data_IF_378843419779
#
_entry.id   IF_378843419779
#
_cell.length_a   1.000
_cell.length_b   1.000
_cell.length_c   1.000
_cell.angle_alpha   90.00
_cell.angle_beta   90.00
_cell.angle_gamma   90.00
#
_symmetry.space_group_name_H-M   'P 1'
#
loop_
_entity.id
_entity.type
_entity.pdbx_description
1 polymer ?
#
# COMPACT_ATOMS: atom_id res chain seq x y z
N UNK A 1 -9.00 -32.69 55.32
CA UNK A 1 -10.32 -32.85 54.87
C UNK A 1 -10.19 -32.24 53.32
N UNK A 2 -10.18 -32.71 52.21
CA UNK A 2 -9.73 -32.11 51.27
C UNK A 2 -11.56 -31.83 50.64
N UNK A 3 -11.53 -30.62 49.83
CA UNK A 3 -12.53 -30.50 48.97
C UNK A 3 -12.23 -30.54 47.41
N UNK A 4 -13.01 -31.58 46.78
CA UNK A 4 -12.55 -31.36 45.10
C UNK A 4 -13.47 -31.18 44.79
N UNK A 5 -13.51 -29.88 43.78
CA UNK A 5 -14.90 -29.22 43.54
C UNK A 5 -14.32 -29.07 41.86
N UNK A 6 -15.10 -30.41 41.25
CA UNK A 6 -15.13 -31.01 40.05
C UNK A 6 -16.27 -28.98 38.74
N UNK A 7 -14.89 -28.87 38.19
CA UNK A 7 -15.84 -27.57 37.22
C UNK A 7 -16.09 -28.37 35.79
N UNK A 8 -17.77 -28.62 35.74
CA UNK A 8 -17.77 -28.89 34.30
C UNK A 8 -17.53 -28.21 33.24
N UNK A 9 -16.55 -28.56 32.22
CA UNK A 9 -16.11 -28.07 30.95
C UNK A 9 -17.74 -28.41 29.95
N UNK A 10 -18.20 -27.36 29.73
CA UNK A 10 -19.38 -27.33 28.84
C UNK A 10 -18.79 -26.60 27.34
N UNK A 11 -18.09 -27.54 26.62
CA UNK A 11 -17.84 -26.60 25.48
C UNK A 11 -18.96 -26.06 24.60
N UNK A 12 -18.93 -24.87 24.20
CA UNK A 12 -19.64 -23.81 23.24
C UNK A 12 -18.91 -23.96 22.00
N UNK A 13 -19.71 -24.76 20.98
CA UNK A 13 -19.31 -24.43 19.46
C UNK A 13 -20.13 -23.38 19.60
N UNK A 14 -19.23 -22.20 18.99
CA UNK A 14 -19.79 -20.85 18.11
C UNK A 14 -20.07 -21.57 16.35
N UNK A 15 -21.51 -21.32 16.46
CA UNK A 15 -21.95 -21.94 15.21
C UNK A 15 -21.13 -20.54 13.89
N UNK A 16 -20.75 -20.68 12.51
CA UNK A 16 -21.07 -19.93 11.76
C UNK A 16 -22.05 -19.01 11.60
N UNK A 17 -21.74 -17.69 12.12
CA UNK A 17 -22.59 -16.65 10.91
C UNK A 17 -21.79 -16.12 10.04
N UNK A 18 -22.50 -15.97 8.67
CA UNK A 18 -24.11 -16.10 8.16
C UNK A 18 -23.78 -15.44 6.87
N UNK A 19 -23.86 -15.96 5.42
CA UNK A 19 -23.57 -15.83 4.45
C UNK A 19 -24.37 -14.87 3.61
N UNK A 20 -24.51 -13.84 3.72
CA UNK A 20 -25.93 -12.70 3.47
C UNK A 20 -25.53 -12.83 1.40
N UNK A 21 -25.89 -14.09 1.00
CA UNK A 21 -25.92 -13.79 -0.24
C UNK A 21 -27.31 -12.50 -1.23
N UNK A 22 -26.07 -11.30 -1.41
CA UNK A 22 -27.01 -10.71 -2.10
C UNK A 22 -27.06 -10.75 -3.82
N UNK A 23 -28.37 -11.23 -3.66
CA UNK A 23 -28.39 -11.27 -5.45
C UNK A 23 -28.17 -10.06 -6.22
N UNK A 24 -27.16 -9.67 -7.06
CA UNK A 24 -27.10 -9.06 -7.62
C UNK A 24 -28.18 -9.57 -9.12
N UNK A 25 -28.53 -8.30 -9.57
CA UNK A 25 -29.73 -8.67 -11.00
C UNK A 25 -28.28 -8.93 -11.95
N UNK A 26 -28.30 -9.81 -12.86
CA UNK A 26 -27.85 -10.26 -14.05
C UNK A 26 -28.28 -9.39 -14.99
N UNK A 27 -26.99 -8.61 -14.92
CA UNK A 27 -27.02 -7.32 -16.43
C UNK A 27 -26.44 -8.08 -17.54
N UNK A 28 -26.80 -9.18 -18.44
CA UNK A 28 -26.50 -9.65 -19.55
C UNK A 28 -26.48 -8.74 -21.34
N UNK A 29 -25.65 -7.69 -20.87
CA UNK A 29 -25.21 -7.06 -21.87
C UNK A 29 -23.96 -7.18 -22.63
N UNK A 30 -24.23 -7.81 -24.05
CA UNK A 30 -23.63 -8.52 -24.76
C UNK A 30 -22.92 -7.11 -25.60
N UNK A 31 -21.75 -6.62 -25.39
CA UNK A 31 -21.01 -5.82 -26.28
C UNK A 31 -20.79 -6.27 -27.93
N UNK A 32 -21.39 -6.07 -28.59
CA UNK A 32 -20.58 -6.45 -29.70
C UNK A 32 -19.92 -5.14 -30.42
N UNK A 33 -18.40 -5.32 -30.92
CA UNK A 33 -17.64 -4.76 -31.24
C UNK A 33 -17.69 -4.58 -32.57
N UNK A 34 -18.65 -4.03 -33.20
CA UNK A 34 -18.29 -3.38 -34.87
C UNK A 34 -16.77 -2.75 -35.48
N UNK A 35 -16.19 -3.63 -36.01
CA UNK A 35 -15.14 -3.20 -36.68
C UNK A 35 -15.70 -2.33 -37.58
N UNK A 36 -14.93 -0.98 -37.67
CA UNK A 36 -14.95 0.28 -38.57
C UNK A 36 -13.75 -0.57 -39.50
N UNK A 37 -13.84 -0.43 -40.94
CA UNK A 37 -12.89 -0.57 -42.05
C UNK A 37 -12.27 0.79 -42.23
N UNK A 38 -11.21 1.14 -41.82
CA UNK A 38 -10.64 2.45 -42.25
C UNK A 38 -9.16 2.19 -43.33
N UNK A 39 -9.50 2.44 -45.07
CA UNK A 39 -9.04 2.32 -45.90
C UNK A 39 -9.17 3.88 -46.19
N UNK A 40 -7.69 4.63 -45.90
CA UNK A 40 -7.06 5.79 -46.89
C UNK A 40 -5.37 5.37 -46.92
N UNK A 41 -5.01 5.07 -48.17
CA UNK A 41 -4.13 5.58 -48.23
C UNK A 41 -3.81 6.80 -48.89
N UNK A 42 -2.54 7.36 -48.55
CA UNK A 42 -2.27 8.70 -49.12
C UNK A 42 -0.44 9.05 -49.06
N UNK A 43 -0.32 8.82 -49.86
CA UNK A 43 1.30 8.82 -50.33
C UNK A 43 1.78 10.33 -50.53
N UNK A 44 3.37 10.57 -49.57
CA UNK A 44 3.97 11.19 -50.28
C UNK A 44 5.23 11.56 -49.37
N UNK A 45 6.01 12.83 -49.69
CA UNK A 45 7.69 12.29 -49.80
C UNK A 45 8.63 12.73 -48.81
N UNK A 46 9.89 12.05 -48.90
CA UNK A 46 11.12 12.26 -48.32
C UNK A 46 11.25 13.55 -48.51
N UNK A 47 11.45 14.53 -47.74
CA UNK A 47 12.13 16.18 -47.61
C UNK A 47 12.67 16.59 -46.28
N UNK A 48 14.04 16.94 -46.32
CA UNK A 48 14.49 17.81 -45.21
C UNK A 48 14.85 17.04 -43.63
N UNK A 49 16.63 16.59 -43.44
CA UNK A 49 16.85 16.70 -42.15
C UNK A 49 17.29 17.78 -41.27
N UNK A 50 16.74 17.80 -40.22
CA UNK A 50 16.29 18.43 -39.61
C UNK A 50 16.95 18.27 -38.39
N UNK A 51 17.75 19.26 -38.12
CA UNK A 51 19.07 18.62 -37.17
C UNK A 51 18.70 19.03 -36.09
N UNK A 52 19.01 18.07 -35.14
CA UNK A 52 18.22 17.16 -33.69
C UNK A 52 19.63 18.41 -32.94
N UNK A 53 18.99 19.30 -32.68
CA UNK A 53 19.30 19.98 -31.31
C UNK A 53 18.71 19.13 -30.33
N UNK A 54 19.70 17.98 -29.66
CA UNK A 54 19.84 17.28 -28.26
C UNK A 54 19.29 18.42 -27.71
N UNK A 55 18.34 18.95 -27.57
CA UNK A 55 17.65 19.26 -26.49
C UNK A 55 17.02 17.85 -25.71
N UNK A 56 17.78 17.62 -24.31
CA UNK A 56 17.32 16.50 -23.56
C UNK A 56 15.83 16.73 -22.70
N UNK A 57 15.02 16.54 -23.23
CA UNK A 57 13.54 16.13 -22.62
C UNK A 57 13.75 16.96 -21.58
N UNK A 58 12.97 17.67 -20.89
CA UNK A 58 13.12 17.90 -19.02
C UNK A 58 12.20 16.36 -18.71
N UNK A 59 13.52 16.07 -17.40
CA UNK A 59 13.37 14.61 -16.60
C UNK A 59 12.35 15.11 -16.03
N UNK A 60 11.65 13.86 -16.07
CA UNK A 60 9.57 14.16 -15.60
C UNK A 60 10.00 14.13 -13.69
N UNK A 61 9.20 15.18 -13.15
CA UNK A 61 9.60 15.63 -11.66
C UNK A 61 8.98 14.36 -10.56
N UNK A 62 8.80 14.57 -9.72
CA UNK A 62 7.92 14.06 -8.75
C UNK A 62 6.63 14.64 -8.81
N UNK A 63 5.08 14.15 -8.58
CA UNK A 63 4.06 15.23 -8.82
C UNK A 63 3.83 16.01 -7.88
N UNK A 64 3.82 17.39 -8.12
CA UNK A 64 3.02 18.21 -7.07
C UNK A 64 1.74 18.31 -6.90
N UNK A 65 1.21 18.68 -5.89
CA UNK A 65 -0.62 19.71 -5.88
C UNK A 65 -1.34 18.25 -5.10
N UNK A 66 -2.64 18.59 -5.17
CA UNK A 66 -3.45 17.98 -4.38
C UNK A 66 -4.13 16.29 -4.97
N UNK A 67 -4.06 15.74 -3.93
CA UNK A 67 -4.84 14.50 -4.61
C UNK A 67 -5.71 14.28 -3.54
N UNK A 68 -6.53 13.51 -4.08
CA UNK A 68 -8.09 13.31 -3.43
C UNK A 68 -8.58 12.00 -3.38
N UNK A 69 -10.23 11.26 -3.16
CA UNK A 69 -10.20 9.78 -3.26
C UNK A 69 -9.32 9.33 -2.32
N UNK A 70 -8.87 9.26 -1.59
CA UNK A 70 -7.76 8.91 -0.60
C UNK A 70 -8.53 7.68 0.11
N UNK A 71 -7.73 6.47 0.17
CA UNK A 71 -7.87 5.67 0.84
C UNK A 71 -6.85 5.17 1.73
N UNK A 72 -6.67 4.32 2.96
CA UNK A 72 -6.10 4.21 3.98
C UNK A 72 -5.87 3.27 4.62
N UNK A 73 -5.00 2.54 5.35
CA UNK A 73 -4.89 1.25 6.03
C UNK A 73 -3.98 1.30 7.08
N UNK A 74 -4.40 0.43 7.95
CA UNK A 74 -2.96 -0.04 8.98
C UNK A 74 -2.92 -1.28 9.12
N UNK A 75 -1.77 -2.05 8.84
CA UNK A 75 -1.39 -3.67 9.55
C UNK A 75 0.04 -3.29 10.95
N UNK A 76 -0.74 -4.31 11.88
CA UNK A 76 0.07 -4.18 12.99
C UNK A 76 0.00 -5.49 13.74
N UNK A 77 1.21 -5.80 14.62
CA UNK A 77 0.79 -6.76 15.81
C UNK A 77 -0.14 -6.62 16.50
N UNK A 78 -1.22 -7.29 16.77
CA UNK A 78 -1.64 -7.58 18.28
C UNK A 78 -3.17 -7.09 18.29
N UNK A 79 -3.60 -6.27 19.23
CA UNK A 79 -4.52 -5.92 19.54
C UNK A 79 -5.06 -4.52 18.70
N UNK A 80 -4.61 -3.86 17.92
CA UNK A 80 -4.98 -2.79 17.62
C UNK A 80 -5.88 -2.71 16.42
N UNK A 81 -6.40 -1.98 16.13
CA UNK A 81 -7.52 -1.94 14.78
C UNK A 81 -6.91 -1.75 13.74
N UNK A 82 -6.86 -3.00 12.78
CA UNK A 82 -6.52 -2.73 11.37
C UNK A 82 -7.60 -2.66 10.61
N UNK A 83 -7.34 -1.03 10.55
CA UNK A 83 -8.69 -0.82 9.64
C UNK A 83 -8.21 0.00 8.31
N UNK A 84 -8.63 -0.74 6.93
CA UNK A 84 -8.13 0.15 5.64
C UNK A 84 -10.12 0.66 5.73
N UNK A 85 -9.81 1.71 4.75
CA UNK A 85 -11.14 2.34 4.13
C UNK A 85 -11.21 3.46 3.32
N UNK A 86 -12.45 3.90 2.71
CA UNK A 86 -11.67 5.08 1.71
C UNK A 86 -12.56 6.08 2.60
N UNK A 87 -11.77 6.84 2.54
CA UNK A 87 -12.07 8.37 3.02
C UNK A 87 -12.36 9.76 1.99
N UNK A 88 -13.80 9.45 1.74
CA UNK A 88 -14.83 10.55 1.27
C UNK A 88 -13.99 12.12 2.19
N UNK A 89 -13.90 13.11 1.55
CA UNK A 89 -13.16 14.24 1.65
C UNK A 89 -11.76 13.92 2.20
N UNK A 90 -11.06 12.89 2.18
CA UNK A 90 -9.62 12.74 2.55
C UNK A 90 -8.61 13.74 1.21
N UNK A 91 -7.79 14.85 1.36
CA UNK A 91 -7.13 15.02 0.68
C UNK A 91 -5.57 15.01 1.43
N UNK A 92 -4.42 14.78 0.10
CA UNK A 92 -2.98 14.72 0.27
C UNK A 92 -2.88 15.73 -0.58
N UNK A 93 -1.95 16.85 0.03
CA UNK A 93 -1.31 17.96 -0.78
C UNK A 93 0.49 17.75 -0.53
N UNK A 94 0.95 17.77 -1.63
CA UNK A 94 2.18 17.52 -2.18
C UNK A 94 2.70 18.79 -2.55
N UNK A 95 3.97 19.24 -1.58
CA UNK A 95 4.60 20.45 -2.33
C UNK A 95 6.18 20.86 -2.21
N UNK A 96 6.84 21.01 -2.14
CA UNK A 96 8.20 21.22 -2.35
C UNK A 96 9.11 22.22 -1.90
N UNK A 97 10.15 22.64 -1.37
CA UNK A 97 11.12 23.33 -1.55
C UNK A 97 12.83 22.81 -1.44
N UNK A 98 13.16 22.73 -2.63
CA UNK A 98 14.27 22.15 -2.87
C UNK A 98 14.14 20.50 -3.02
N UNK A 99 14.99 20.05 -2.87
CA UNK A 99 14.86 18.53 -2.39
C UNK A 99 13.65 17.90 -1.74
N UNK A 100 13.19 18.40 -0.51
CA UNK A 100 12.56 18.25 0.20
C UNK A 100 10.68 18.35 -0.42
N UNK A 101 9.91 17.64 0.04
CA UNK A 101 8.59 17.46 -0.33
C UNK A 101 8.23 17.69 1.36
N UNK A 102 7.01 18.76 1.24
CA UNK A 102 6.31 18.88 1.94
C UNK A 102 5.00 18.28 1.97
N UNK A 103 4.37 16.98 2.38
CA UNK A 103 3.11 16.31 2.65
C UNK A 103 2.13 16.24 3.67
N UNK A 104 1.31 17.40 3.38
CA UNK A 104 0.27 17.25 4.25
C UNK A 104 -1.36 16.56 3.97
N UNK A 105 -1.72 15.72 4.72
CA UNK A 105 -2.76 15.37 4.62
C UNK A 105 -3.90 15.73 6.01
N UNK A 106 -5.11 15.61 4.90
CA UNK A 106 -6.22 16.25 5.84
C UNK A 106 -7.63 14.96 5.77
N UNK A 107 -7.73 14.55 7.31
CA UNK A 107 -8.78 13.67 6.70
C UNK A 107 -9.90 13.95 6.55
N UNK A 108 -11.47 12.71 6.68
CA UNK A 108 -12.71 13.84 6.55
C UNK A 108 -13.10 14.57 7.61
N UNK A 109 -12.27 14.25 8.74
CA UNK A 109 -12.55 15.03 9.79
C UNK A 109 -12.60 16.11 9.70
N UNK A 110 -11.11 16.36 8.95
CA UNK A 110 -10.25 17.33 9.50
C UNK A 110 -9.03 17.52 9.59
N UNK A 111 -8.64 16.29 10.73
CA UNK A 111 -7.80 16.30 11.42
C UNK A 111 -6.33 16.55 10.22
N UNK A 112 -5.30 17.07 10.95
CA UNK A 112 -4.61 17.26 9.89
C UNK A 112 -2.79 16.23 10.00
N UNK A 113 -2.33 15.95 9.09
CA UNK A 113 -0.85 15.46 9.62
C UNK A 113 0.44 16.09 8.27
N UNK A 114 1.48 16.28 8.64
CA UNK A 114 2.45 16.87 7.51
C UNK A 114 3.39 15.69 8.17
N UNK A 115 4.01 15.68 6.67
CA UNK A 115 5.61 14.69 6.52
C UNK A 115 6.59 15.32 6.08
N UNK A 116 7.89 15.49 6.21
CA UNK A 116 8.84 15.60 5.53
C UNK A 116 9.69 13.77 4.75
N UNK A 117 9.74 14.69 3.26
CA UNK A 117 10.31 13.62 2.33
C UNK A 117 11.08 14.43 1.98
N UNK A 118 12.26 13.34 1.43
CA UNK A 118 13.46 13.85 -0.01
C UNK A 118 13.22 13.11 -0.65
N UNK A 119 13.22 13.50 -2.21
CA UNK A 119 13.10 13.18 -3.50
C UNK A 119 14.18 12.66 -3.65
N UNK A 120 13.94 11.57 -4.10
CA UNK A 120 15.05 10.80 -4.57
C UNK A 120 15.14 10.40 -6.23
N UNK A 121 13.79 10.21 -6.43
CA UNK A 121 13.41 10.14 -7.99
C UNK A 121 12.20 11.12 -8.47
N UNK A 122 12.05 10.62 -9.64
CA UNK A 122 10.60 11.26 -10.19
C UNK A 122 8.93 10.35 -9.49
N UNK A 123 9.26 9.53 -8.94
CA UNK A 123 8.59 8.73 -8.37
C UNK A 123 8.48 8.24 -7.43
N UNK A 124 9.74 8.75 -6.26
CA UNK A 124 10.08 8.37 -5.20
C UNK A 124 10.57 9.45 -4.19
N UNK A 125 9.95 9.22 -3.00
CA UNK A 125 10.23 10.22 -2.25
C UNK A 125 10.53 9.43 -0.71
N UNK A 126 11.37 9.41 0.05
CA UNK A 126 11.78 9.09 1.56
C UNK A 126 11.63 9.78 2.68
N UNK A 127 11.54 9.44 3.72
CA UNK A 127 11.57 10.42 5.08
C UNK A 127 12.32 10.72 5.52
N UNK A 128 12.93 11.99 5.72
CA UNK A 128 13.78 12.36 6.02
C UNK A 128 14.85 12.34 7.55
N UNK A 129 13.69 12.10 8.33
CA UNK A 129 13.60 11.59 9.46
C UNK A 129 12.72 11.93 10.56
N UNK A 130 12.99 10.65 11.79
CA UNK A 130 11.15 10.96 12.57
C UNK A 130 10.68 11.97 13.00
N UNK A 131 9.46 11.61 12.40
CA UNK A 131 8.38 12.06 12.85
C UNK A 131 7.88 12.50 13.82
N UNK A 132 6.66 13.85 14.24
CA UNK A 132 6.21 13.66 15.66
C UNK A 132 4.78 12.20 15.21
N UNK A 133 4.92 11.74 16.24
CA UNK A 133 3.75 10.67 16.29
C UNK A 133 2.40 10.83 15.88
N UNK A 134 1.88 10.51 15.02
CA UNK A 134 0.63 10.34 14.17
C UNK A 134 -0.47 9.78 14.93
N UNK A 135 -1.50 10.75 15.10
CA UNK A 135 -2.47 10.47 16.28
C UNK A 135 -3.93 10.21 14.96
N UNK A 136 -4.93 9.36 15.96
CA UNK A 136 -5.75 8.82 15.45
C UNK A 136 -5.89 7.19 15.01
N UNK A 137 -5.35 6.68 15.82
CA UNK A 137 -5.33 5.37 16.00
C UNK A 137 -6.14 4.65 17.47
N UNK A 138 -6.84 3.54 17.45
CA UNK A 138 -7.45 3.21 18.20
C UNK A 138 -6.74 1.56 18.28
N UNK A 139 -6.54 1.61 20.29
CA UNK A 139 -6.25 0.28 20.22
C UNK A 139 -7.57 -0.91 21.02
N UNK A 140 -7.74 -1.68 20.85
CA UNK A 140 -8.89 -2.37 21.66
C UNK A 140 -8.15 -3.10 23.07
N UNK A 141 -9.02 -3.28 23.66
CA UNK A 141 -8.87 -3.61 25.18
C UNK A 141 -9.95 -4.74 25.59
N UNK A 142 -10.00 -5.84 25.66
CA UNK A 142 -10.57 -6.92 25.95
C UNK A 142 -10.88 -7.11 27.64
N UNK A 143 -11.43 -6.96 28.22
CA UNK A 143 -11.85 -6.77 29.35
C UNK A 143 -12.38 -8.00 30.17
N UNK A 144 -11.97 -8.38 31.58
CA UNK A 144 -12.36 -10.09 32.04
C UNK A 144 -13.80 -10.41 32.01
N UNK A 145 -14.78 -9.42 31.37
CA UNK A 145 -16.11 -9.94 30.94
C UNK A 145 -16.34 -10.09 29.79
N UNK A 146 -15.23 -9.59 28.96
CA UNK A 146 -15.25 -10.01 27.26
C UNK A 146 -16.10 -8.17 26.87
N UNK A 147 -15.75 -7.12 27.49
CA UNK A 147 -16.44 -5.66 26.84
C UNK A 147 -15.34 -5.63 26.12
N UNK A 148 -15.58 -4.50 24.96
CA UNK A 148 -14.38 -4.35 24.30
C UNK A 148 -14.16 -2.65 24.59
N UNK A 149 -13.40 -2.48 25.13
CA UNK A 149 -13.09 -0.31 25.03
C UNK A 149 -11.85 -0.19 24.49
N UNK A 150 -12.07 0.80 23.56
CA UNK A 150 -11.29 1.67 22.54
C UNK A 150 -10.83 2.63 23.51
N UNK A 151 -9.35 2.82 23.18
CA UNK A 151 -8.76 3.34 24.04
C UNK A 151 -7.46 4.28 22.98
N UNK A 152 -7.36 5.75 22.96
CA UNK A 152 -6.06 6.23 21.64
C UNK A 152 -4.97 5.62 21.42
N UNK A 153 -4.32 5.46 20.34
CA UNK A 153 -3.27 5.24 19.80
C UNK A 153 -2.37 6.59 19.49
N UNK A 154 -0.87 6.25 19.48
CA UNK A 154 -0.18 7.11 18.62
C UNK A 154 0.87 6.13 18.02
N UNK A 155 0.81 6.47 16.67
CA UNK A 155 2.38 5.95 15.61
C UNK A 155 3.45 6.60 15.93
N UNK A 156 4.21 6.43 16.59
CA UNK A 156 5.94 7.29 15.65
C UNK A 156 6.74 6.76 15.02
N UNK A 157 6.68 7.22 14.06
CA UNK A 157 7.35 7.25 12.73
C UNK A 157 8.92 7.07 12.63
N UNK A 158 9.55 6.18 11.99
CA UNK A 158 10.69 6.02 11.85
C UNK A 158 11.50 5.59 10.96
N UNK A 159 9.94 4.97 9.83
CA UNK A 159 10.27 4.73 8.15
C UNK A 159 9.80 5.25 7.26
N UNK A 160 10.00 5.78 6.51
CA UNK A 160 8.68 6.24 5.21
C UNK A 160 8.87 6.11 3.95
N UNK A 161 7.79 5.69 2.87
CA UNK A 161 8.54 6.05 1.70
C UNK A 161 6.89 6.83 1.11
N UNK A 162 7.15 7.85 -0.06
CA UNK A 162 6.32 8.20 -0.56
C UNK A 162 6.77 7.77 -2.12
N UNK A 163 5.53 7.20 -2.84
CA UNK A 163 5.55 6.93 -4.42
C UNK A 163 4.34 7.56 -5.07
N UNK A 164 4.64 7.35 -6.36
CA UNK A 164 3.46 8.50 -7.48
C UNK A 164 3.90 6.83 -8.83
N UNK A 165 2.71 6.66 -8.85
CA UNK A 165 2.48 5.93 -10.24
C UNK A 165 1.32 5.96 -10.93
N UNK A 166 1.03 6.14 -12.16
CA UNK A 166 -0.21 6.16 -12.44
C UNK A 166 -1.34 6.82 -11.90
N UNK A 167 -1.03 8.23 -11.70
CA UNK A 167 -1.53 9.12 -10.78
C UNK A 167 -2.40 8.93 -9.93
N UNK A 168 -1.39 8.34 -9.07
CA UNK A 168 -1.85 7.61 -7.50
C UNK A 168 -0.65 7.69 -6.87
N UNK A 169 -0.71 8.84 -5.89
CA UNK A 169 0.35 8.42 -4.79
C UNK A 169 0.19 7.93 -3.44
N UNK A 170 1.11 6.99 -3.70
CA UNK A 170 0.94 5.81 -2.38
C UNK A 170 2.48 6.38 -0.91
N UNK A 171 1.77 6.46 0.20
CA UNK A 171 2.45 6.91 0.85
C UNK A 171 2.82 5.63 1.73
N UNK A 172 3.70 5.73 2.62
CA UNK A 172 3.39 3.98 3.56
C UNK A 172 4.51 4.88 4.57
N UNK A 173 4.03 4.88 5.76
CA UNK A 173 4.92 4.58 7.20
C UNK A 173 4.72 3.69 8.08
N UNK A 174 6.29 3.15 8.13
CA UNK A 174 6.45 2.44 9.12
C UNK A 174 7.37 2.80 10.69
N UNK A 175 6.59 2.18 11.73
CA UNK A 175 6.81 2.84 13.15
C UNK A 175 6.52 1.32 14.23
N UNK A 176 6.51 2.55 15.36
CA UNK A 176 5.91 1.53 16.98
C UNK A 176 4.56 2.18 16.85
N UNK A 177 3.49 1.55 16.86
CA UNK A 177 2.43 2.18 17.67
C UNK A 177 1.92 1.95 19.11
N UNK A 178 2.16 3.40 19.84
CA UNK A 178 2.08 2.82 21.29
C UNK A 178 0.23 3.27 21.76
N UNK A 179 -0.27 2.77 22.91
CA UNK A 179 -1.16 3.39 23.34
C UNK A 179 -0.91 5.33 24.35
N UNK A 180 -1.22 6.06 24.17
CA UNK A 180 -0.98 7.24 24.63
C UNK A 180 -1.55 7.19 26.34
N UNK A 181 -2.18 6.61 26.61
CA UNK A 181 -2.44 6.38 28.02
C UNK A 181 -2.14 4.96 29.10
N UNK A 182 -2.00 4.57 29.94
CA UNK A 182 -1.78 3.27 30.70
C UNK A 182 -3.49 2.77 30.48
N UNK A 183 -3.64 2.06 30.07
CA UNK A 183 -5.01 1.18 30.13
C UNK A 183 -5.20 0.37 30.72
N UNK A 184 -6.41 -0.15 31.43
CA UNK A 184 -6.32 -1.32 32.12
C UNK A 184 -5.52 -3.22 31.05
N UNK A 185 -5.64 -2.83 30.11
CA UNK A 185 -5.29 -3.45 29.65
C UNK A 185 -3.57 -3.17 29.56
N UNK A 186 -2.85 -2.21 29.94
CA UNK A 186 -1.41 -2.07 30.39
C UNK A 186 -1.05 -1.21 29.17
N UNK A 187 0.22 -0.47 29.18
CA UNK A 187 0.45 0.59 27.83
C UNK A 187 1.53 -0.92 26.93
N UNK A 188 0.88 -0.45 25.91
CA UNK A 188 0.91 -1.69 24.32
C UNK A 188 1.94 -0.61 23.61
N UNK A 189 2.68 -1.50 23.04
CA UNK A 189 3.57 -1.11 21.77
C UNK A 189 3.64 -2.15 20.67
N UNK A 190 3.53 -1.84 19.32
CA UNK A 190 3.65 -3.12 18.48
C UNK A 190 4.11 -1.90 17.29
N UNK A 191 5.13 -3.20 16.64
CA UNK A 191 5.34 -2.49 15.40
C UNK A 191 3.99 -2.07 14.47
N UNK A 192 3.88 -1.40 13.41
CA UNK A 192 2.67 -1.03 12.80
C UNK A 192 3.63 -0.53 11.05
N UNK A 193 2.67 -0.42 10.32
CA UNK A 193 2.55 0.21 9.42
C UNK A 193 0.98 0.36 9.20
N UNK A 194 1.55 1.88 8.53
CA UNK A 194 0.36 2.55 7.94
C UNK A 194 -0.06 3.06 6.57
N UNK A 195 -0.16 2.91 5.73
CA UNK A 195 -0.67 3.73 4.49
C UNK A 195 -1.67 4.29 3.82
N UNK A 196 -1.60 5.21 2.98
CA UNK A 196 -2.28 5.55 2.33
C UNK A 196 -2.12 5.85 0.77
N UNK A 197 -2.70 5.53 0.02
CA UNK A 197 -3.15 5.84 -1.71
C UNK A 197 -4.21 7.11 -1.48
N UNK A 198 -3.71 8.16 -2.57
CA UNK A 198 -4.75 9.09 -2.85
C UNK A 198 -4.66 9.45 -4.67
N UNK A 199 -5.47 9.51 -5.00
CA UNK A 199 -5.85 9.61 -6.81
C UNK A 199 -5.22 11.44 -6.93
N UNK A 200 -4.76 11.62 -8.35
CA UNK A 200 -4.49 12.89 -8.81
C UNK A 200 -5.98 13.33 -9.09
N UNK A 201 -6.63 14.91 -8.22
CA UNK A 201 -7.60 15.64 -8.48
C UNK A 201 -7.08 16.43 -10.44
N UNK A 202 -7.92 16.31 -10.72
CA UNK A 202 -7.67 17.38 -12.11
C UNK A 202 -7.42 18.44 -11.88
N UNK A 203 -7.47 19.36 -10.66
CA UNK A 203 -7.00 20.36 -10.39
C UNK A 203 -5.44 20.52 -10.27
N UNK A 204 -4.56 19.49 -10.10
CA UNK A 204 -3.17 19.41 -9.87
C UNK A 204 -2.36 19.48 -11.02
N UNK A 205 -1.28 20.61 -10.89
CA UNK A 205 -0.48 21.67 -12.26
C UNK A 205 0.27 20.91 -12.17
N UNK A 206 0.98 20.47 -12.90
CA UNK A 206 2.49 19.83 -12.82
C UNK A 206 3.46 20.88 -12.58
N UNK A 207 4.19 20.74 -12.12
CA UNK A 207 6.26 21.05 -11.41
C UNK A 207 6.56 21.09 -12.50
N UNK A 208 7.74 22.06 -12.90
CA UNK A 208 8.77 22.26 -14.04
C UNK A 208 10.04 22.68 -13.42
N UNK A 209 10.38 22.16 -12.25
CA UNK A 209 12.14 22.40 -11.97
C UNK A 209 12.55 20.94 -11.62
N UNK A 210 13.58 19.83 -12.32
CA UNK A 210 13.75 18.92 -11.95
C UNK A 210 14.62 18.25 -10.66
N UNK A 211 14.26 17.61 -9.86
CA UNK A 211 15.49 16.98 -8.57
C UNK A 211 16.76 17.14 -9.41
N UNK A 212 18.24 16.77 -9.33
CA UNK A 212 19.63 16.21 -8.92
C UNK A 212 19.03 14.69 -8.62
N UNK A 213 19.18 13.86 -9.03
CA UNK A 213 19.13 12.31 -8.92
C UNK A 213 20.01 11.91 -7.60
N UNK A 214 19.62 11.67 -6.36
CA UNK A 214 20.32 11.53 -5.21
C UNK A 214 20.66 10.33 -5.42
N UNK A 215 22.10 10.27 -5.15
CA UNK A 215 22.95 8.63 -5.37
C UNK A 215 22.29 8.06 -4.48
N UNK A 216 22.39 6.75 -4.63
CA UNK A 216 21.77 5.91 -3.57
C UNK A 216 23.14 5.75 -2.34
N UNK A 217 22.38 6.32 -1.32
CA UNK A 217 23.69 6.22 -0.24
C UNK A 217 24.19 4.81 -0.08
N UNK A 218 25.33 4.24 -0.07
CA UNK A 218 26.12 3.21 0.09
C UNK A 218 25.85 2.71 2.01
N UNK A 219 24.45 2.23 1.79
CA UNK A 219 23.87 1.61 2.91
C UNK A 219 24.44 -0.01 2.83
N UNK A 220 24.71 -0.75 3.67
CA UNK A 220 24.71 -1.92 4.06
C UNK A 220 23.43 -2.14 4.19
N UNK A 221 22.62 -2.92 3.72
CA UNK A 221 21.27 -3.37 3.63
C UNK A 221 21.30 -4.41 5.45
N UNK A 222 20.16 -4.11 6.25
CA UNK A 222 19.82 -4.80 7.39
C UNK A 222 18.76 -6.01 6.98
N UNK A 223 18.13 -5.94 5.74
CA UNK A 223 17.53 -7.24 5.45
C UNK A 223 17.86 -8.65 5.78
N UNK A 224 17.47 -9.26 7.08
CA UNK A 224 17.71 -10.88 7.10
C UNK A 224 17.53 -11.69 6.14
N UNK A 225 18.69 -11.90 5.20
CA UNK A 225 17.94 -12.70 4.19
C UNK A 225 17.40 -14.35 4.35
N UNK A 226 16.84 -14.96 3.78
CA UNK A 226 15.86 -15.83 3.95
C UNK A 226 14.70 -15.85 4.31
N UNK A 227 13.78 -16.90 4.76
CA UNK A 227 12.63 -17.02 5.24
C UNK A 227 11.84 -16.26 5.77
N UNK A 228 10.27 -15.99 6.25
CA UNK A 228 9.90 -14.95 6.89
C UNK A 228 8.46 -15.43 6.68
N UNK A 229 7.85 -15.64 8.22
CA UNK A 229 6.32 -15.79 8.44
C UNK A 229 5.74 -14.95 8.23
N UNK A 230 4.56 -14.70 7.93
CA UNK A 230 3.92 -13.48 7.16
C UNK A 230 2.59 -13.63 6.85
N UNK A 231 1.68 -12.50 7.74
CA UNK A 231 0.27 -12.71 7.34
C UNK A 231 -0.17 -11.21 6.52
N UNK A 232 -0.60 -11.29 5.61
CA UNK A 232 -1.17 -10.28 4.41
C UNK A 232 -2.82 -9.47 4.71
N UNK A 233 -2.76 -8.47 4.80
CA UNK A 233 -3.94 -7.72 4.66
C UNK A 233 -3.95 -6.28 2.93
N UNK A 234 -4.73 -7.25 2.34
CA UNK A 234 -4.93 -6.51 0.91
C UNK A 234 -6.53 -5.95 0.85
N UNK A 235 -6.21 -4.72 0.00
CA UNK A 235 -7.10 -3.83 -0.30
C UNK A 235 -8.16 -3.72 -1.63
N UNK A 236 -9.02 -4.22 -2.02
CA UNK A 236 -9.25 -3.49 -3.36
C UNK A 236 -10.24 -2.71 -3.57
N UNK A 237 -10.14 -1.83 -4.13
CA UNK A 237 -11.17 -0.42 -4.30
C UNK A 237 -10.80 -0.41 -5.81
N UNK A 238 -12.58 -0.72 -6.44
CA UNK A 238 -13.36 -0.38 -7.13
C UNK A 238 -14.55 0.58 -7.51
N UNK A 239 -14.25 1.71 -8.02
CA UNK A 239 -14.87 2.76 -8.78
C UNK A 239 -15.76 2.02 -9.89
N UNK A 240 -17.23 1.90 -9.66
CA UNK A 240 -17.90 1.84 -10.82
C UNK A 240 -18.99 2.82 -10.71
N UNK A 241 -19.37 3.31 -11.69
CA UNK A 241 -20.65 3.83 -12.11
C UNK A 241 -20.67 5.32 -10.93
N UNK A 242 -19.58 5.80 -9.92
CA UNK A 242 -19.64 6.20 -9.29
C UNK A 242 -20.31 6.21 -7.60
N UNK A 243 -20.10 4.19 -7.33
CA UNK A 243 -19.99 3.26 -6.24
C UNK A 243 -18.87 3.09 -5.76
N UNK A 244 -18.21 3.77 -4.54
CA UNK A 244 -16.99 3.04 -4.13
C UNK A 244 -17.05 1.60 -3.66
N UNK A 245 -16.80 0.09 -4.55
CA UNK A 245 -16.61 -0.68 -3.66
C UNK A 245 -15.48 -1.28 -2.73
N UNK A 246 -15.90 -1.75 -2.00
CA UNK A 246 -14.18 -1.61 -0.67
C UNK A 246 -14.71 -3.33 -0.55
N UNK A 247 -13.24 -3.95 -0.69
CA UNK A 247 -13.08 -5.65 -0.15
C UNK A 247 -11.93 -5.69 0.44
N UNK A 248 -11.28 -5.77 1.88
CA UNK A 248 -10.78 -6.51 2.58
C UNK A 248 -10.37 -7.97 2.07
N UNK A 249 -9.44 -8.21 2.16
CA UNK A 249 -8.84 -9.80 1.77
C UNK A 249 -7.44 -10.02 2.56
N UNK A 250 -6.94 -11.32 2.50
CA UNK A 250 -5.68 -11.71 3.40
C UNK A 250 -5.61 -13.02 3.78
N UNK A 251 -4.41 -13.49 3.77
CA UNK A 251 -3.98 -14.90 4.30
C UNK A 251 -2.72 -14.95 4.95
N UNK A 252 -2.56 -15.74 5.60
CA UNK A 252 -0.90 -16.47 5.79
C UNK A 252 0.20 -16.54 4.36
N UNK A 253 1.08 -16.60 4.56
CA UNK A 253 2.24 -16.62 3.69
C UNK A 253 3.47 -16.82 4.02
N UNK A 254 4.47 -16.75 3.18
CA UNK A 254 5.53 -16.94 3.48
C UNK A 254 6.16 -15.62 2.73
N UNK A 255 7.36 -15.29 2.64
CA UNK A 255 8.23 -13.92 2.11
C UNK A 255 9.79 -14.93 2.18
N UNK A 256 10.22 -15.12 0.84
CA UNK A 256 11.76 -15.38 0.70
C UNK A 256 12.30 -14.20 0.19
N UNK A 257 13.12 -13.47 1.08
CA UNK A 257 13.98 -12.55 0.79
C UNK A 257 15.53 -13.03 0.72
N UNK A 258 15.94 -12.55 -0.72
CA UNK A 258 17.45 -12.92 -1.67
C UNK A 258 17.82 -12.09 -2.01
N UNK A 259 19.17 -11.55 -2.64
CA UNK A 259 20.04 -10.71 -2.68
C UNK A 259 20.73 -11.14 -3.75
N UNK A 260 20.66 -10.18 -4.82
CA UNK A 260 21.48 -10.18 -6.00
C UNK A 260 22.94 -9.01 -6.31
N UNK A 261 23.88 -9.31 -6.03
CA UNK A 261 24.00 -7.48 -5.79
C UNK A 261 23.71 -6.32 -5.08
N UNK A 262 23.23 -5.08 -5.99
CA UNK A 262 22.68 -4.03 -4.98
C UNK A 262 20.99 -4.33 -4.69
N UNK A 263 20.52 -5.28 -5.33
CA UNK A 263 19.22 -5.73 -5.32
C UNK A 263 18.47 -6.82 -4.65
N UNK A 264 17.61 -6.89 -3.91
CA UNK A 264 17.46 -7.22 -2.74
C UNK A 264 16.11 -8.36 -3.66
N UNK A 265 15.76 -9.25 -3.57
CA UNK A 265 14.20 -10.06 -4.49
C UNK A 265 13.75 -11.14 -3.44
N UNK A 266 12.42 -10.41 -3.18
CA UNK A 266 11.56 -11.00 -2.43
C UNK A 266 10.43 -11.89 -3.48
N UNK A 267 10.32 -12.62 -2.80
CA UNK A 267 9.29 -14.16 -3.52
C UNK A 267 8.36 -13.93 -2.68
N UNK A 268 6.96 -13.68 -2.75
CA UNK A 268 6.13 -14.30 -1.74
C UNK A 268 4.95 -15.43 -2.19
N UNK A 269 4.45 -16.42 -1.52
CA UNK A 269 3.56 -17.17 -1.49
C UNK A 269 3.20 -17.54 -0.45
N UNK A 270 2.28 -18.42 -0.55
CA UNK A 270 0.94 -19.42 0.34
C UNK A 270 0.10 -19.24 0.68
N UNK A 271 -0.23 -17.73 0.93
CA UNK A 271 -1.25 -16.83 0.92
C UNK A 271 -2.40 -16.72 -0.84
N UNK A 272 -2.92 -17.04 -0.58
CA UNK A 272 -4.38 -17.29 -1.79
C UNK A 272 -4.86 -15.80 -2.08
N UNK A 273 -4.56 -14.86 -1.97
CA UNK A 273 -5.04 -13.40 -2.27
C UNK A 273 -3.72 -12.75 -2.96
N UNK A 274 -2.39 -12.89 -2.40
CA UNK A 274 -1.15 -12.54 -3.00
C UNK A 274 0.24 -13.26 -3.34
N UNK A 275 1.06 -13.02 -4.30
CA UNK A 275 2.04 -13.58 -4.31
C UNK A 275 2.68 -12.98 -5.68
N UNK A 276 4.14 -13.97 -5.61
CA UNK A 276 4.94 -13.48 -7.05
C UNK A 276 6.25 -12.67 -6.57
N UNK A 277 6.58 -12.75 -7.52
CA UNK A 277 8.64 -12.39 -7.17
C UNK A 277 8.24 -10.50 -7.45
N UNK A 278 9.52 -10.13 -6.20
CA UNK A 278 9.61 -8.68 -6.44
C UNK A 278 11.01 -8.13 -6.15
N UNK A 279 11.36 -7.42 -7.04
CA UNK A 279 12.41 -6.54 -6.89
C UNK A 279 12.79 -5.51 -6.68
N UNK A 280 13.11 -5.15 -5.37
CA UNK A 280 13.62 -4.01 -4.92
C UNK A 280 15.30 -3.26 -5.10
N UNK A 281 15.38 -2.40 -4.93
CA UNK A 281 16.68 -1.58 -5.01
C UNK A 281 16.73 -0.70 -3.64
N UNK A 282 17.61 -1.02 -2.94
CA UNK A 282 18.06 -0.60 -1.44
C UNK A 282 18.07 1.34 -1.87
N UNK A 283 17.34 1.95 -0.68
CA UNK A 283 16.85 3.35 -0.25
C UNK A 283 17.86 3.64 0.54
N UNK A 284 17.61 2.82 1.63
CA UNK A 284 18.59 2.70 2.94
C UNK A 284 18.56 1.58 3.59
N UNK A 285 19.46 1.87 4.77
CA UNK A 285 20.01 0.31 5.41
C UNK A 285 18.31 -0.54 5.81
N UNK A 286 17.14 0.30 5.95
CA UNK A 286 16.20 -0.38 6.52
C UNK A 286 14.86 -0.51 5.68
N UNK A 287 15.27 0.54 4.43
CA UNK A 287 14.30 0.27 3.25
C UNK A 287 14.50 0.29 1.93
N UNK A 288 13.90 -0.17 0.88
CA UNK A 288 14.07 -0.71 -0.49
C UNK A 288 12.60 -0.38 -0.88
N UNK A 289 12.74 0.14 -2.31
CA UNK A 289 11.60 0.42 -3.19
C UNK A 289 11.72 -0.37 -4.65
N UNK A 290 10.88 -0.93 -4.80
CA UNK A 290 10.26 -2.14 -5.78
C UNK A 290 10.34 -1.32 -7.58
N UNK A 291 11.53 -2.51 -8.40
CA UNK A 291 11.53 -1.86 -9.43
C UNK A 291 10.42 -2.71 -10.46
N UNK A 292 10.45 -2.22 -11.34
CA UNK A 292 9.39 -2.14 -12.60
C UNK A 292 9.49 -3.91 -12.89
N UNK A 293 10.41 -4.55 -12.84
CA UNK A 293 11.05 -5.88 -13.53
C UNK A 293 10.48 -6.76 -12.75
N UNK A 294 9.90 -6.50 -11.06
CA UNK A 294 8.83 -7.36 -10.08
C UNK A 294 7.48 -7.86 -11.37
N UNK A 295 6.93 -9.36 -10.92
CA UNK A 295 5.96 -9.58 -11.16
C UNK A 295 4.90 -10.28 -10.11
N UNK A 296 4.27 -8.86 -8.83
CA UNK A 296 3.29 -9.58 -8.41
C UNK A 296 2.11 -9.88 -9.09
N UNK A 297 1.53 -10.52 -8.60
CA UNK A 297 0.06 -11.41 -8.61
C UNK A 297 -1.10 -11.15 -7.19
N UNK A 298 -2.19 -10.65 -7.66
CA UNK A 298 -3.09 -10.20 -6.64
C UNK A 298 -4.29 -11.38 -7.32
N UNK A 299 -5.49 -11.85 -6.80
CA UNK A 299 -6.74 -12.57 -6.85
C UNK A 299 -7.79 -11.38 -7.27
N UNK A 300 -8.63 -11.89 -7.63
CA UNK A 300 -9.80 -11.10 -7.98
C UNK A 300 -10.89 -11.04 -6.61
N UNK A 301 -11.17 -10.13 -5.63
CA UNK A 301 -12.00 -10.51 -4.56
C UNK A 301 -13.66 -10.48 -5.27
N UNK A 302 -13.46 -9.63 -6.30
CA UNK A 302 -15.01 -9.19 -6.91
C UNK A 302 -15.67 -10.23 -7.88
N UNK A 303 -15.09 -11.20 -7.78
CA UNK A 303 -15.87 -12.73 -8.45
C UNK A 303 -14.97 -13.72 -7.75
N UNK A 304 -15.80 -15.00 -6.74
CA UNK A 304 -15.19 -15.60 -7.09
C UNK A 304 -14.68 -16.32 -7.19
N UNK A 305 -13.26 -16.50 -7.28
CA UNK A 305 -12.19 -17.64 -7.32
C UNK A 305 -10.89 -17.59 -6.59
N UNK A 306 -10.02 -18.44 -6.80
CA UNK A 306 -8.50 -18.26 -6.28
C UNK A 306 -7.48 -17.67 -7.30
N UNK A 307 -7.62 -17.53 -8.24
CA UNK A 307 -7.05 -17.29 -9.80
C UNK A 307 -6.71 -15.88 -9.12
N UNK A 308 -5.06 -16.13 -9.21
CA UNK A 308 -4.29 -14.81 -9.23
C UNK A 308 -4.01 -14.33 -10.33
N UNK A 309 -3.74 -13.22 -10.64
CA UNK A 309 -3.90 -12.15 -12.32
C UNK A 309 -2.46 -11.42 -11.69
N UNK A 310 -1.68 -10.89 -12.77
CA UNK A 310 -0.47 -10.08 -12.62
C UNK A 310 -0.99 -8.86 -12.62
N UNK A 311 -0.53 -8.11 -11.58
CA UNK A 311 -0.88 -6.39 -11.98
C UNK A 311 0.00 -5.86 -13.08
N UNK A 312 -0.89 -4.85 -13.36
CA UNK A 312 -0.28 -4.32 -14.90
C UNK A 312 0.90 -3.61 -14.81
N UNK A 313 1.62 -3.18 -15.71
CA UNK A 313 3.26 -2.58 -15.21
C UNK A 313 2.48 -1.22 -14.77
N UNK A 314 3.65 -0.53 -14.08
CA UNK A 314 3.12 0.37 -13.22
C UNK A 314 2.49 0.03 -11.86
N UNK A 315 3.42 -1.02 -10.96
CA UNK A 315 3.17 -1.39 -9.91
C UNK A 315 4.11 -0.38 -8.87
N UNK A 316 4.03 0.49 -7.31
CA UNK A 316 4.98 0.48 -6.39
C UNK A 316 4.48 -0.49 -5.58
N UNK A 317 5.88 -0.39 -5.01
CA UNK A 317 6.17 -0.80 -3.53
C UNK A 317 6.81 -1.11 -2.68
N UNK A 318 7.19 -0.94 -1.70
CA UNK A 318 8.56 -0.89 -0.19
C UNK A 318 8.44 -2.06 0.48
N UNK A 319 9.76 -1.97 0.94
CA UNK A 319 9.86 -2.76 1.60
C UNK A 319 10.66 -2.40 2.95
N UNK A 320 10.26 -2.33 4.23
CA UNK A 320 10.39 -1.65 5.51
C UNK A 320 10.79 -2.39 6.68
N UNK A 321 11.92 -2.09 6.95
CA UNK A 321 12.20 -2.80 8.25
C UNK A 321 11.76 -2.18 9.35
N UNK A 322 10.72 -2.44 10.30
CA UNK A 322 10.65 -1.53 11.28
C UNK A 322 11.00 -2.62 12.84
N UNK A 323 11.81 -2.28 13.77
CA UNK A 323 12.69 -2.83 14.51
C UNK A 323 13.12 -4.67 13.59
N UNK A 324 12.61 -5.15 14.06
CA UNK A 324 12.41 -6.81 13.85
C UNK A 324 11.46 -7.53 12.77
N UNK A 325 10.68 -6.72 12.34
CA UNK A 325 9.54 -6.62 11.51
C UNK A 325 9.34 -6.51 10.53
N UNK A 326 9.21 -7.04 9.47
CA UNK A 326 9.46 -6.71 7.91
C UNK A 326 8.06 -6.54 7.59
N UNK A 327 8.11 -4.91 6.54
CA UNK A 327 7.23 -4.84 6.26
C UNK A 327 7.24 -4.81 4.56
N UNK A 328 6.51 -5.59 4.10
CA UNK A 328 5.74 -5.18 2.34
C UNK A 328 4.43 -4.31 1.53
N UNK A 329 4.78 -3.40 1.57
CA UNK A 329 3.74 -2.20 0.74
C UNK A 329 3.39 -2.47 -0.33
N UNK A 330 2.65 -2.42 -0.96
CA UNK A 330 2.20 -2.35 -2.45
C UNK A 330 0.99 -1.40 -2.86
N UNK A 331 0.76 -0.99 -4.41
CA UNK A 331 -0.42 -0.04 -4.83
C UNK A 331 0.14 -0.61 -6.44
N UNK A 332 -0.85 -0.59 -7.06
CA UNK A 332 -1.13 -1.56 -8.80
C UNK A 332 -2.38 -1.32 -8.88
N UNK A 333 -2.73 -1.67 -10.24
CA UNK A 333 -3.43 -1.66 -11.20
C UNK A 333 -3.73 -3.20 -11.55
N UNK A 334 -4.60 -4.13 -11.28
CA UNK A 334 -5.27 -5.72 -12.05
C UNK A 334 -4.98 -5.30 -13.89
N UNK A 335 -4.44 -6.11 -14.09
CA UNK A 335 -4.53 -5.60 -15.36
C UNK A 335 -4.95 -6.69 -16.38
N UNK A 336 -5.09 -6.35 -17.76
CA UNK A 336 -6.33 -6.24 -18.49
C UNK A 336 -6.86 -8.01 -19.16
N UNK A 337 -6.36 -9.01 -18.80
CA UNK A 337 -6.36 -10.04 -18.89
C UNK A 337 -6.98 -10.84 -17.36
N UNK A 338 -7.47 -9.74 -16.16
CA UNK A 338 -7.76 -10.08 -15.33
C UNK A 338 -9.23 -10.15 -15.21
N UNK A 339 -10.06 -10.86 -14.40
CA UNK A 339 -12.19 -10.27 -14.14
C UNK A 339 -12.11 -9.02 -13.21
N UNK A 340 -11.01 -8.13 -13.12
CA UNK A 340 -11.46 -7.10 -12.41
C UNK A 340 -10.24 -6.01 -13.18
N UNK A 341 -9.91 -5.86 -14.46
CA UNK A 341 -8.85 -5.24 -15.73
C UNK A 341 -9.46 -3.59 -14.63
N UNK A 342 -8.63 -3.19 -14.54
CA UNK A 342 -8.03 -1.45 -14.35
C UNK A 342 -8.90 -1.42 -12.92
N UNK A 343 -8.92 -2.53 -11.84
CA UNK A 343 -9.34 -2.48 -10.23
C UNK A 343 -7.90 -1.66 -9.87
N UNK A 344 -7.93 -0.79 -8.99
CA UNK A 344 -6.84 -0.49 -7.45
C UNK A 344 -6.98 -1.56 -6.81
N UNK A 345 -5.52 -1.52 -6.25
CA UNK A 345 -5.10 -3.03 -5.13
C UNK A 345 -4.48 -2.31 -4.37
N UNK A 346 -4.26 -2.25 -3.06
CA UNK A 346 -3.47 -1.76 -2.25
C UNK A 346 -3.46 -3.45 -1.24
N UNK A 347 -2.29 -3.22 -0.36
CA UNK A 347 -2.13 -4.04 0.62
C UNK A 347 -0.57 -3.64 1.16
N UNK A 348 -0.32 -4.11 2.48
CA UNK A 348 0.66 -4.55 3.36
C UNK A 348 0.82 -6.05 3.38
N UNK A 349 1.92 -6.47 3.69
CA UNK A 349 2.32 -7.71 4.44
C UNK A 349 3.24 -7.40 5.22
N UNK A 350 3.23 -7.98 6.31
CA UNK A 350 4.09 -8.19 7.65
C UNK A 350 4.77 -9.39 7.93
N UNK A 351 5.81 -9.24 8.62
CA UNK A 351 6.57 -10.89 8.59
C UNK A 351 7.60 -10.90 9.31
N UNK A 352 7.42 -12.18 10.07
CA UNK A 352 8.31 -11.87 11.07
C UNK A 352 9.72 -13.20 10.43
N UNK A 353 10.59 -13.26 11.18
CA UNK A 353 11.64 -13.98 10.58
C UNK A 353 11.96 -15.64 11.26
N UNK A 354 11.43 -16.35 10.41
CA UNK A 354 11.46 -17.76 10.28
C UNK A 354 12.94 -18.57 10.99
#
# INVERSE_FOLDING_TARGET
MAAKNRSVRRSRRFAAAGLVALALPACGGKLDWAAAPSDAEDASPPGAAVGSDGGTLPEPEFPLGTFALCARGMLNEGEFMSRAFVEDGGVLTVTRSGNQLDVRYVNTYGEKSAFEFEATSNSLATIVRPQEPVLGYVSECVEDLGAIDLYPAELTISAGALTYDADTVFLTLGGTLTDTDTTPCGLRSAPAEHWLTCERSESAVPSSSPPARARANDSTSRFALGDYACTSQIETFLHDGGTTMYMGSGDDGTLTLSQSGAEIIATYGGDRFFGGTMNFALTTATSAQAESSGSPSLTCEVVPGDTKFPLSQGWSGTLTLVEDTLFLSFSGTMGANSQCSGTKKMGSVMCTKL
#
